data_IF_008855927139
#
_entry.id   IF_008855927139
#
_cell.length_a   1.000
_cell.length_b   1.000
_cell.length_c   1.000
_cell.angle_alpha   90.00
_cell.angle_beta   90.00
_cell.angle_gamma   90.00
#
_symmetry.space_group_name_H-M   'P 1'
#
loop_
_entity.id
_entity.type
_entity.pdbx_description
1 polymer ?
#
# COMPACT_ATOMS: atom_id res chain seq x y z
N UNK A 1 9.60 -15.06 -1.97
CA UNK A 1 8.85 -15.22 -0.86
C UNK A 1 9.46 -13.92 -0.01
N UNK A 2 8.77 -12.85 0.73
CA UNK A 2 8.93 -11.99 1.30
C UNK A 2 8.89 -12.40 2.63
N UNK A 3 9.75 -11.63 3.73
CA UNK A 3 9.75 -12.13 4.51
C UNK A 3 9.22 -10.89 5.55
N UNK A 4 7.91 -10.73 6.42
CA UNK A 4 7.63 -9.94 7.12
C UNK A 4 8.07 -9.72 8.91
N UNK A 5 8.65 -11.04 9.16
CA UNK A 5 8.39 -10.63 10.57
C UNK A 5 9.25 -10.20 11.12
N UNK A 6 9.25 -9.79 12.56
CA UNK A 6 10.02 -8.89 13.00
C UNK A 6 11.45 -9.41 13.87
N UNK A 7 11.94 -10.33 13.43
CA UNK A 7 12.56 -11.62 14.28
C UNK A 7 14.00 -11.40 12.94
N UNK A 8 15.13 -11.01 13.78
CA UNK A 8 16.53 -11.64 12.64
C UNK A 8 16.74 -12.82 12.09
N UNK A 9 17.78 -13.18 11.64
CA UNK A 9 18.22 -14.18 10.99
C UNK A 9 18.87 -15.65 12.35
N UNK A 10 18.89 -14.90 13.55
CA UNK A 10 19.39 -16.00 14.65
C UNK A 10 18.04 -15.97 16.22
N UNK A 11 16.67 -15.60 15.34
CA UNK A 11 15.53 -15.93 15.50
C UNK A 11 15.56 -15.10 16.85
N UNK A 12 16.13 -13.37 17.06
CA UNK A 12 16.11 -12.32 17.98
C UNK A 12 14.93 -11.36 17.34
N UNK A 13 14.51 -10.61 18.37
CA UNK A 13 13.48 -9.48 17.79
C UNK A 13 14.55 -8.42 17.26
N UNK A 14 14.24 -7.46 16.24
CA UNK A 14 14.74 -6.77 15.61
C UNK A 14 15.00 -5.82 16.76
N UNK A 15 15.98 -5.46 16.80
CA UNK A 15 16.64 -3.66 17.41
C UNK A 15 15.96 -2.34 16.79
N UNK A 16 15.33 -1.86 17.50
CA UNK A 16 14.49 -0.88 17.08
C UNK A 16 15.62 0.10 16.70
N UNK A 17 14.92 0.67 15.21
CA UNK A 17 15.52 2.11 14.19
C UNK A 17 16.27 1.13 14.06
N UNK A 18 16.36 0.19 13.47
CA UNK A 18 17.49 -0.35 12.26
C UNK A 18 16.44 -0.51 10.86
N UNK A 19 17.14 -0.79 9.61
CA UNK A 19 16.51 -0.33 8.69
C UNK A 19 15.41 -1.35 8.64
N UNK A 20 15.58 -2.55 8.92
CA UNK A 20 14.72 -3.60 9.10
C UNK A 20 13.09 -3.37 10.06
N UNK A 21 13.40 -2.80 10.93
CA UNK A 21 12.74 -2.14 11.58
C UNK A 21 11.91 -1.18 11.09
N UNK A 22 12.66 -0.04 11.11
CA UNK A 22 12.02 0.65 9.89
C UNK A 22 11.14 0.69 8.67
N UNK A 23 11.75 -0.48 7.39
CA UNK A 23 11.27 -0.83 6.62
C UNK A 23 9.62 -1.74 7.02
N UNK A 24 9.41 -2.33 8.09
CA UNK A 24 8.29 -2.66 8.59
C UNK A 24 7.41 -1.75 8.93
N UNK A 25 7.76 -0.86 9.64
CA UNK A 25 7.06 0.00 10.32
C UNK A 25 5.86 1.00 8.91
N UNK A 26 6.38 1.01 7.73
CA UNK A 26 5.87 1.68 6.55
C UNK A 26 5.01 0.60 6.27
N UNK A 27 4.28 -0.85 6.47
CA UNK A 27 3.51 -1.31 6.63
C UNK A 27 2.00 -0.93 7.18
N UNK A 28 2.64 -0.11 8.61
CA UNK A 28 1.88 0.20 9.06
C UNK A 28 0.94 1.76 8.62
N UNK A 29 0.93 1.86 8.04
CA UNK A 29 -0.08 3.24 6.57
C UNK A 29 -0.15 2.49 5.55
N UNK A 30 -1.56 3.02 5.22
CA UNK A 30 -2.25 2.71 4.64
C UNK A 30 -1.74 2.81 2.78
N UNK A 31 -1.88 1.58 2.09
CA UNK A 31 -0.86 1.18 1.29
C UNK A 31 -1.32 0.26 0.20
N UNK A 32 -1.45 0.29 -1.15
CA UNK A 32 -1.35 -1.08 -2.14
C UNK A 32 -0.15 -2.00 -2.31
N UNK A 33 0.06 -2.89 -2.19
CA UNK A 33 1.32 -3.13 -2.58
C UNK A 33 1.92 -2.89 -3.60
N UNK A 34 2.83 -2.83 -4.32
CA UNK A 34 3.54 -2.62 -5.03
C UNK A 34 3.24 -1.17 -6.42
N UNK A 35 2.13 -0.44 -5.38
CA UNK A 35 1.69 0.88 -6.31
C UNK A 35 2.78 1.41 -7.01
N UNK A 36 3.91 1.43 -6.27
CA UNK A 36 4.83 2.62 -7.21
C UNK A 36 5.75 1.40 -8.20
N UNK A 37 5.45 0.72 -9.14
CA UNK A 37 5.80 -0.12 -10.06
C UNK A 37 4.87 -0.04 -11.27
N UNK A 38 5.28 0.14 -12.28
CA UNK A 38 4.91 -0.04 -14.10
C UNK A 38 3.87 -0.77 -13.97
N UNK A 39 4.50 -1.98 -13.26
CA UNK A 39 2.97 -2.95 -13.36
C UNK A 39 2.63 -3.24 -11.75
N UNK A 40 1.35 -2.46 -11.17
CA UNK A 40 0.92 -3.16 -9.98
C UNK A 40 1.05 -4.39 -9.51
N UNK A 41 1.64 -4.81 -8.49
CA UNK A 41 0.79 -6.10 -8.08
C UNK A 41 -0.68 -7.06 -8.03
N UNK A 42 -0.93 -8.11 -8.55
CA UNK A 42 -2.62 -8.41 -8.72
C UNK A 42 -2.75 -8.45 -7.26
N UNK A 43 -2.36 -9.17 -6.47
CA UNK A 43 -2.40 -9.67 -5.03
C UNK A 43 -1.67 -10.17 -4.33
N UNK A 44 -1.48 -10.58 -3.24
CA UNK A 44 -0.94 -10.82 -2.18
C UNK A 44 -1.66 -11.62 -1.27
N UNK A 45 -0.71 -12.32 -0.99
CA UNK A 45 -0.89 -14.08 0.19
C UNK A 45 -0.05 -13.67 1.50
N UNK A 46 -0.35 -13.59 2.62
CA UNK A 46 -0.02 -13.44 3.70
C UNK A 46 -0.40 -14.60 4.48
N UNK A 47 0.50 -15.37 5.12
CA UNK A 47 0.52 -16.80 6.11
C UNK A 47 1.17 -16.18 7.45
N UNK A 48 0.10 -16.15 8.79
CA UNK A 48 0.37 -16.46 10.46
C UNK A 48 1.31 -17.60 10.26
N UNK A 49 2.50 -17.49 11.36
CA UNK A 49 3.08 -18.47 11.93
C UNK A 49 2.98 -17.99 12.83
N UNK A 50 3.05 -17.32 13.77
CA UNK A 50 3.31 -16.49 14.87
C UNK A 50 2.81 -15.57 15.46
N UNK A 51 2.02 -15.15 15.81
CA UNK A 51 1.33 -14.12 16.04
C UNK A 51 1.43 -13.41 17.59
N UNK A 52 1.14 -12.33 17.91
CA UNK A 52 1.71 -11.72 19.52
C UNK A 52 0.02 -12.00 19.86
N UNK A 53 0.15 -11.83 21.10
CA UNK A 53 -1.06 -12.01 21.93
C UNK A 53 -1.91 -11.40 21.92
N UNK A 54 -1.52 -9.74 21.60
CA UNK A 54 -2.79 -8.57 21.65
C UNK A 54 -1.91 -8.06 20.41
N UNK A 55 -3.09 -7.13 19.95
CA UNK A 55 -2.73 -6.37 18.82
C UNK A 55 -2.43 -7.27 17.56
N UNK A 56 -1.88 -6.49 16.20
CA UNK A 56 -0.92 -6.92 15.20
C UNK A 56 -1.98 -7.24 14.23
N UNK A 57 -3.38 -6.87 14.33
CA UNK A 57 -4.65 -6.85 13.10
C UNK A 57 -3.75 -6.80 11.31
N UNK A 58 -4.77 -6.72 10.75
CA UNK A 58 -4.59 -6.25 9.38
C UNK A 58 -5.80 -5.26 8.93
N UNK A 59 -5.62 -4.49 8.60
CA UNK A 59 -7.00 -3.94 7.93
C UNK A 59 -6.96 -3.54 6.87
N UNK A 60 -7.81 -3.58 5.92
CA UNK A 60 -8.09 -3.65 4.39
C UNK A 60 -9.35 -2.87 4.56
N UNK A 61 -9.48 -1.64 3.93
CA UNK A 61 -9.76 -0.75 3.23
C UNK A 61 -10.71 -1.20 1.89
N UNK A 62 -11.75 -1.16 1.64
CA UNK A 62 -12.25 -1.55 0.60
C UNK A 62 -12.86 0.03 -0.41
N UNK A 63 -11.88 -0.27 -1.74
CA UNK A 63 -12.07 1.42 -2.49
C UNK A 63 -12.56 1.41 -2.93
N UNK A 64 -13.47 0.31 -3.38
CA UNK A 64 -14.64 0.38 -4.37
C UNK A 64 -15.86 0.72 -3.61
N UNK A 65 -15.78 0.76 -2.55
CA UNK A 65 -16.65 0.62 -1.73
C UNK A 65 -17.15 2.79 -0.96
N UNK A 66 -15.44 3.03 -0.87
CA UNK A 66 -15.08 3.94 -0.90
C UNK A 66 -15.29 4.94 -1.84
N UNK A 67 -14.96 4.53 -3.16
CA UNK A 67 -15.52 5.36 -4.55
C UNK A 67 -17.14 5.85 -4.54
N UNK A 68 -17.74 4.29 -4.42
CA UNK A 68 -19.11 4.89 -4.55
C UNK A 68 -19.89 5.42 -3.87
N UNK A 69 -19.22 5.85 -2.55
CA UNK A 69 -19.98 6.53 -1.60
C UNK A 69 -19.55 7.97 -2.06
N UNK A 70 -18.58 8.69 -2.59
CA UNK A 70 -18.22 9.89 -2.89
C UNK A 70 -19.44 10.44 -3.78
N UNK A 71 -19.41 11.94 -3.39
CA UNK A 71 -20.79 12.72 -4.34
C UNK A 71 -20.20 12.75 -5.60
N UNK A 72 -21.37 13.51 -6.34
CA UNK A 72 -21.00 13.30 -7.70
C UNK A 72 -20.16 14.31 -8.24
N UNK A 73 -19.52 15.34 -7.59
CA UNK A 73 -18.72 16.54 -7.54
C UNK A 73 -17.12 16.01 -7.82
N UNK A 74 -16.90 15.33 -6.69
CA UNK A 74 -15.78 14.56 -6.83
C UNK A 74 -15.18 13.46 -7.06
N UNK A 75 -16.42 12.29 -7.67
CA UNK A 75 -16.29 11.80 -8.37
C UNK A 75 -15.89 12.25 -10.15
N UNK A 76 -16.63 13.05 -10.34
CA UNK A 76 -16.11 14.00 -11.32
C UNK A 76 -14.69 14.41 -11.46
N UNK A 77 -14.27 15.43 -10.36
CA UNK A 77 -13.12 15.87 -9.81
C UNK A 77 -11.96 14.73 -9.98
N UNK A 78 -12.33 13.59 -10.03
CA UNK A 78 -10.73 12.72 -9.61
C UNK A 78 -11.00 11.86 -10.55
N UNK A 79 -11.82 11.63 -11.79
CA UNK A 79 -12.18 10.93 -12.94
C UNK A 79 -10.57 10.54 -13.61
N UNK A 80 -10.28 11.62 -13.86
CA UNK A 80 -9.30 12.03 -14.93
C UNK A 80 -7.98 12.53 -14.54
N UNK A 81 -7.68 12.25 -13.32
CA UNK A 81 -6.49 12.59 -12.31
C UNK A 81 -5.89 11.52 -12.59
N UNK A 82 -4.23 11.78 -12.69
CA UNK A 82 -3.33 10.90 -12.67
C UNK A 82 -2.55 11.45 -11.44
N UNK A 83 -2.09 10.20 -10.50
CA UNK A 83 -1.37 10.17 -9.63
C UNK A 83 0.27 9.64 -9.76
N UNK A 84 1.57 10.17 -9.37
CA UNK A 84 2.77 9.79 -8.94
C UNK A 84 2.66 8.68 -7.89
N UNK A 85 3.14 7.87 -7.77
CA UNK A 85 3.17 6.42 -7.08
C UNK A 85 4.99 6.54 -6.49
N UNK A 86 5.41 7.11 -5.78
CA UNK A 86 6.83 6.87 -5.27
C UNK A 86 7.43 5.78 -4.30
N UNK A 87 8.15 5.01 -4.51
CA UNK A 87 8.91 4.39 -3.28
C UNK A 87 9.66 5.86 -2.01
N UNK A 88 10.71 6.04 -2.92
CA UNK A 88 11.05 6.88 -2.19
C UNK A 88 10.88 8.12 -2.19
N UNK A 89 9.58 8.97 -2.08
CA UNK A 89 8.85 9.41 -1.72
C UNK A 89 8.03 8.81 -0.27
N UNK A 90 7.55 7.59 -0.20
CA UNK A 90 7.28 6.76 1.16
C UNK A 90 7.77 6.82 2.02
N UNK A 91 9.16 6.11 1.53
CA UNK A 91 10.64 5.61 2.27
C UNK A 91 10.64 6.77 3.27
N UNK A 92 11.14 8.03 2.71
CA UNK A 92 11.34 8.97 3.24
C UNK A 92 10.86 9.85 4.39
N UNK A 93 9.54 9.61 4.30
CA UNK A 93 8.25 9.72 5.51
C UNK A 93 8.44 8.68 6.76
N UNK A 94 9.28 7.59 6.55
CA UNK A 94 9.98 6.71 7.93
C UNK A 94 11.25 6.83 7.83
N UNK A 95 11.81 7.71 7.49
CA UNK A 95 13.18 7.99 8.24
C UNK A 95 14.10 7.22 7.52
N UNK A 96 13.70 6.49 6.19
CA UNK A 96 14.52 6.19 5.04
C UNK A 96 15.16 6.68 4.38
N UNK A 97 16.22 7.70 4.59
CA UNK A 97 16.82 8.76 3.49
C UNK A 97 17.73 8.57 2.85
N UNK A 98 18.41 7.18 2.68
CA UNK A 98 20.00 6.44 2.75
C UNK A 98 19.49 5.92 1.27
N UNK A 99 19.27 6.33 0.26
CA UNK A 99 19.34 5.40 -1.14
C UNK A 99 20.54 6.02 -1.86
N UNK A 100 21.65 4.77 -2.55
CA UNK A 100 22.16 5.04 -3.70
C UNK A 100 21.95 5.68 -4.91
N UNK A 101 22.11 6.08 -5.64
CA UNK A 101 21.53 6.67 -6.67
C UNK A 101 21.37 5.36 -7.59
N UNK A 102 21.77 4.80 -7.95
CA UNK A 102 21.02 3.12 -8.05
C UNK A 102 20.26 2.73 -7.75
N UNK A 103 19.99 2.66 -6.46
CA UNK A 103 18.94 2.09 -5.60
C UNK A 103 17.63 3.15 -5.96
N UNK A 104 17.67 4.43 -6.49
CA UNK A 104 16.50 5.98 -6.97
C UNK A 104 16.55 4.93 -8.30
N UNK A 105 17.28 4.84 -9.11
CA UNK A 105 17.24 4.46 -10.18
C UNK A 105 16.56 3.42 -10.74
N UNK A 106 16.94 1.83 -9.94
CA UNK A 106 16.23 0.67 -9.66
C UNK A 106 14.61 0.79 -9.33
N UNK A 107 13.99 2.13 -8.86
CA UNK A 107 12.92 2.15 -8.41
C UNK A 107 12.02 3.91 -8.97
N UNK A 108 12.05 4.32 -9.75
CA UNK A 108 11.68 5.04 -10.34
C UNK A 108 10.11 5.64 -10.39
N UNK A 109 9.90 6.85 -10.14
CA UNK A 109 8.33 6.90 -9.63
C UNK A 109 7.65 6.49 -11.52
N UNK A 110 6.42 6.10 -10.97
CA UNK A 110 5.63 5.87 -12.01
C UNK A 110 4.29 6.92 -11.61
N UNK A 111 3.47 6.35 -12.99
CA UNK A 111 1.84 7.07 -12.87
C UNK A 111 1.01 6.75 -13.05
N UNK A 112 -0.15 6.58 -12.26
CA UNK A 112 -1.38 5.80 -12.05
C UNK A 112 -2.59 6.48 -12.12
N UNK A 113 -3.79 5.99 -12.51
CA UNK A 113 -4.72 7.20 -12.64
C UNK A 113 -5.42 6.93 -11.14
N UNK A 114 -6.03 8.07 -10.94
CA UNK A 114 -6.36 8.03 -8.94
C UNK A 114 -7.62 7.37 -8.98
N UNK A 115 -8.19 6.84 -10.16
CA UNK A 115 -9.14 6.13 -10.57
C UNK A 115 -9.19 4.66 -11.14
N UNK A 116 -9.10 3.47 -10.73
CA UNK A 116 -9.08 2.36 -11.76
C UNK A 116 -10.48 1.72 -11.43
N UNK A 117 -10.69 1.23 -12.82
CA UNK A 117 -12.15 0.61 -13.17
C UNK A 117 -11.58 -1.14 -12.77
N UNK A 118 -12.24 -2.45 -11.93
CA UNK A 118 -11.80 -3.93 -11.85
C UNK A 118 -12.17 -4.57 -13.24
N UNK A 119 -10.96 -5.26 -13.87
CA UNK A 119 -11.45 -5.46 -15.22
C UNK A 119 -12.26 -6.32 -15.66
N UNK A 120 -12.49 -7.33 -14.03
CA UNK A 120 -13.80 -8.39 -14.26
C UNK A 120 -15.08 -8.34 -13.62
N UNK A 121 -14.96 -6.86 -12.80
CA UNK A 121 -16.16 -6.46 -12.43
C UNK A 121 -17.03 -5.04 -13.13
N UNK A 122 -16.09 -4.40 -13.67
CA UNK A 122 -16.27 -2.89 -14.15
C UNK A 122 -16.54 -1.77 -12.73
N UNK A 123 -16.41 -2.46 -11.50
CA UNK A 123 -16.56 -1.75 -10.94
C UNK A 123 -15.28 -0.61 -10.44
N UNK A 124 -15.24 0.56 -9.90
CA UNK A 124 -14.41 1.30 -9.53
C UNK A 124 -14.06 1.69 -8.56
N UNK A 125 -12.79 2.28 -7.99
CA UNK A 125 -12.09 2.44 -7.05
C UNK A 125 -11.04 3.59 -6.93
N UNK A 126 -11.08 3.59 -6.23
CA UNK A 126 -9.87 5.15 -5.51
C UNK A 126 -8.15 4.30 -5.64
N UNK A 127 -7.80 4.83 -6.13
CA UNK A 127 -6.08 4.22 -6.25
C UNK A 127 -5.22 5.39 -5.42
N UNK A 128 -4.86 5.56 -4.00
CA UNK A 128 -4.38 6.04 -3.51
C UNK A 128 -3.26 5.62 -2.55
N UNK A 129 -3.09 5.56 -1.17
CA UNK A 129 -2.27 5.56 -0.15
C UNK A 129 -1.21 6.11 -0.10
N UNK A 130 0.44 5.68 0.59
CA UNK A 130 1.31 6.26 1.31
C UNK A 130 2.03 6.55 0.25
N UNK A 131 2.01 6.01 -1.18
CA UNK A 131 3.11 5.95 -2.15
C UNK A 131 2.64 6.95 -3.32
N UNK A 132 1.45 7.39 -2.80
CA UNK A 132 0.82 8.35 -4.14
C UNK A 132 1.74 10.02 -3.57
N UNK A 133 2.43 10.47 -3.95
CA UNK A 133 3.26 11.58 -3.86
C UNK A 133 2.49 12.90 -4.01
N UNK A 134 2.05 12.64 -5.17
CA UNK A 134 1.09 13.99 -5.81
C UNK A 134 0.16 13.88 -6.95
N UNK A 135 -0.94 14.51 -7.13
CA UNK A 135 -1.58 14.38 -8.18
C UNK A 135 -0.69 15.72 -9.38
N UNK A 136 -0.36 14.69 -10.67
CA UNK A 136 -0.06 15.14 -12.24
C UNK A 136 -1.00 16.57 -12.22
N UNK A 137 -0.11 17.69 -12.57
CA UNK A 137 -1.00 19.11 -13.27
C UNK A 137 -1.21 19.75 -11.98
N UNK A 138 -1.57 19.46 -11.08
CA UNK A 138 -1.90 20.18 -10.43
C UNK A 138 -0.48 20.73 -9.18
N UNK A 139 -0.78 21.98 -8.42
CA UNK A 139 0.35 22.70 -7.64
C UNK A 139 0.46 21.45 -6.87
N UNK A 140 1.82 21.51 -6.39
CA UNK A 140 2.31 20.09 -5.62
C UNK A 140 1.35 19.70 -4.17
N UNK A 141 1.29 20.57 -3.39
CA UNK A 141 0.03 21.38 -2.15
C UNK A 141 -1.04 21.00 -2.23
N UNK A 142 -1.71 21.43 -3.42
CA UNK A 142 -3.10 21.29 -3.64
C UNK A 142 -3.00 19.38 -3.88
N UNK A 143 -2.50 18.64 -5.21
CA UNK A 143 -2.56 17.36 -4.97
C UNK A 143 -2.09 16.02 -4.07
N UNK A 144 -1.36 16.84 -2.84
CA UNK A 144 -1.04 16.03 -1.92
C UNK A 144 -2.23 16.63 -0.89
N UNK A 145 -3.02 17.46 -1.13
CA UNK A 145 -4.00 18.23 0.27
C UNK A 145 -5.33 16.63 -0.22
N UNK A 146 -5.37 16.75 -1.65
CA UNK A 146 -6.82 15.66 -1.99
C UNK A 146 -6.46 14.42 -1.99
N UNK A 147 -5.24 14.09 -2.24
CA UNK A 147 -4.93 12.66 -2.11
C UNK A 147 -4.99 12.61 -0.56
N UNK A 148 -4.27 13.05 0.72
CA UNK A 148 -5.02 12.82 1.96
C UNK A 148 -6.59 13.10 2.30
N UNK A 149 -6.72 14.08 1.64
CA UNK A 149 -8.10 14.16 2.01
C UNK A 149 -9.24 12.39 1.61
N UNK A 150 -9.09 11.99 0.08
CA UNK A 150 -9.22 10.80 -0.20
C UNK A 150 -8.54 9.39 0.75
N UNK A 151 -7.67 9.54 1.31
CA UNK A 151 -7.62 8.51 1.80
C UNK A 151 -8.02 8.56 3.26
N UNK A 152 -8.14 9.74 3.79
CA UNK A 152 -9.04 10.04 5.34
C UNK A 152 -10.23 9.52 4.94
N UNK A 153 -11.15 9.84 4.22
CA UNK A 153 -12.17 9.56 3.59
C UNK A 153 -12.35 8.09 3.48
N UNK A 154 -11.40 7.33 2.29
CA UNK A 154 -11.51 5.83 2.04
C UNK A 154 -11.43 5.13 3.24
N UNK A 155 -10.46 5.68 4.57
CA UNK A 155 -9.93 4.60 4.91
C UNK A 155 -11.43 4.58 6.63
N UNK A 156 -11.80 5.71 6.56
CA UNK A 156 -13.54 5.80 7.68
C UNK A 156 -13.77 3.89 7.73
N UNK A 157 -14.50 3.85 9.19
CA UNK A 157 -14.87 2.87 9.25
C UNK A 157 -15.38 1.77 8.49
N UNK A 158 -16.11 2.23 8.11
CA UNK A 158 -17.74 2.07 7.62
C UNK A 158 -16.80 1.38 6.18
N UNK A 159 -15.72 1.41 5.58
CA UNK A 159 -15.10 0.91 4.44
C UNK A 159 -14.17 -0.27 4.92
N UNK A 160 -13.53 -0.37 6.41
CA UNK A 160 -12.36 -1.18 6.76
C UNK A 160 -12.85 -2.52 7.18
N UNK A 161 -12.33 -3.37 6.66
CA UNK A 161 -12.49 -4.55 7.96
C UNK A 161 -11.05 -5.46 8.41
N UNK A 162 -11.04 -5.08 9.66
CA UNK A 162 -10.47 -5.58 10.36
C UNK A 162 -10.50 -6.76 10.83
N UNK A 163 -9.19 -7.83 10.09
CA UNK A 163 -8.72 -8.97 10.10
C UNK A 163 -8.14 -9.36 12.08
N UNK A 164 -8.54 -10.12 12.79
CA UNK A 164 -8.01 -10.90 13.88
C UNK A 164 -7.61 -12.23 13.48
N UNK A 165 -5.80 -11.94 13.38
CA UNK A 165 -4.88 -13.41 12.67
C UNK A 165 -5.27 -14.03 13.89
N UNK A 166 -4.89 -15.38 13.52
CA UNK A 166 -5.00 -16.89 14.15
C UNK A 166 -3.71 -17.79 13.25
N UNK A 167 -2.85 -17.89 14.55
CA UNK A 167 -2.08 -18.87 13.69
C UNK A 167 -2.07 -20.12 12.84
N UNK A 168 -1.89 -20.02 11.37
CA UNK A 168 -2.18 -20.83 11.10
C UNK A 168 -2.88 -19.87 9.54
N UNK A 169 -3.61 -19.18 9.73
CA UNK A 169 -3.80 -18.31 8.51
C UNK A 169 -3.25 -17.96 7.59
N UNK A 170 -4.10 -18.17 5.80
CA UNK A 170 -3.78 -17.54 4.96
C UNK A 170 -4.60 -16.66 4.75
N UNK A 171 -4.47 -15.05 4.64
CA UNK A 171 -5.14 -14.09 3.87
C UNK A 171 -4.59 -13.37 2.66
N UNK A 172 -5.60 -13.47 2.05
CA UNK A 172 -5.36 -13.31 0.17
C UNK A 172 -6.20 -12.14 -0.15
N UNK A 173 -5.50 -11.37 -0.66
CA UNK A 173 -6.25 -9.80 -1.09
C UNK A 173 -5.89 -9.24 -2.22
N UNK A 174 -6.63 -8.46 -3.46
CA UNK A 174 -6.43 -8.04 -4.15
C UNK A 174 -6.11 -6.57 -4.03
N UNK A 175 -5.15 -6.28 -4.17
CA UNK A 175 -4.64 -4.94 -4.11
C UNK A 175 -4.64 -4.27 -5.70
N UNK A 176 -5.83 -4.46 -6.36
CA UNK A 176 -6.58 -3.87 -7.42
C UNK A 176 -7.65 -2.43 -6.75
N UNK A 177 -8.14 -3.68 -5.79
CA UNK A 177 -9.53 -3.16 -5.32
C UNK A 177 -9.21 -2.58 -3.48
N UNK A 178 -8.11 -2.98 -2.79
CA UNK A 178 -8.31 -2.18 -1.49
C UNK A 178 -6.75 -1.72 -1.12
N UNK A 179 -6.98 -0.90 -0.08
CA UNK A 179 -5.89 -0.64 0.39
C UNK A 179 -5.45 -1.37 1.56
N UNK A 180 -4.32 -1.72 2.85
CA UNK A 180 -4.31 -2.03 3.58
C UNK A 180 -3.11 -1.77 4.50
N UNK A 181 -3.50 -1.78 6.09
CA UNK A 181 -2.20 -1.76 7.41
C UNK A 181 -2.34 -3.08 8.19
N UNK A 182 -0.72 -2.91 8.15
CA UNK A 182 -1.12 -3.64 9.84
C UNK A 182 -1.06 -2.64 10.89
N UNK A 183 -1.46 -3.27 12.23
CA UNK A 183 -1.67 -2.43 13.49
C UNK A 183 -0.89 -2.46 14.05
N UNK A 184 -0.55 -1.64 15.62
CA UNK A 184 0.36 -1.52 16.16
C UNK A 184 0.30 -3.24 17.20
N UNK A 185 1.29 -3.43 17.62
CA UNK A 185 0.94 -4.64 18.63
C UNK A 185 2.68 -3.95 19.32
N UNK A 186 2.93 -4.72 20.97
CA UNK A 186 4.29 -4.82 21.70
C UNK A 186 5.32 -5.48 21.02
N UNK A 187 6.20 -5.15 19.75
CA UNK A 187 7.01 -5.19 19.40
C UNK A 187 8.44 -5.55 19.90
N UNK A 188 8.14 -5.07 21.32
CA UNK A 188 9.12 -5.07 21.90
C UNK A 188 9.68 -6.37 22.62
N UNK A 189 8.55 -6.96 22.98
CA UNK A 189 8.44 -8.73 23.98
C UNK A 189 7.56 -9.48 22.90
N UNK A 190 7.12 -9.52 21.90
CA UNK A 190 6.41 -10.44 20.86
C UNK A 190 6.72 -10.47 19.86
N UNK A 191 7.30 -11.51 19.43
CA UNK A 191 7.54 -12.02 17.60
C UNK A 191 5.92 -12.54 17.30
N UNK A 192 6.30 -11.93 15.80
CA UNK A 192 5.22 -12.21 14.34
C UNK A 192 5.90 -12.23 13.35
N UNK A 193 5.91 -13.40 13.09
CA UNK A 193 6.51 -14.50 12.14
C UNK A 193 4.90 -14.59 10.81
N UNK A 194 5.38 -13.66 10.01
CA UNK A 194 4.46 -13.38 8.65
C UNK A 194 5.02 -13.68 7.25
N UNK A 195 5.03 -14.78 6.41
CA UNK A 195 5.55 -14.83 5.16
C UNK A 195 4.74 -14.40 4.24
N UNK A 196 4.82 -13.84 3.36
CA UNK A 196 4.09 -12.83 2.32
C UNK A 196 4.61 -13.72 0.99
N UNK A 197 3.85 -13.79 0.01
CA UNK A 197 4.04 -14.01 -1.41
C UNK A 197 3.00 -13.08 -2.49
N UNK A 198 3.58 -12.39 -3.07
CA UNK A 198 2.81 -11.40 -4.25
C UNK A 198 2.41 -11.77 -5.54
N UNK A 199 1.17 -12.04 -5.75
CA UNK A 199 0.93 -12.40 -7.44
C UNK A 199 1.56 -11.01 -7.93
N UNK A 200 2.03 -11.31 -8.95
CA UNK A 200 2.87 -10.36 -9.84
C UNK A 200 1.30 -10.01 -11.00
N UNK A 201 1.10 -8.25 -10.92
CA UNK A 201 0.14 -7.70 -12.32
C UNK A 201 0.45 -8.66 -13.47
N UNK A 202 -0.44 -8.05 -14.40
CA UNK A 202 -0.55 -8.56 -15.94
C UNK A 202 -0.32 -7.43 -16.88
N UNK A 203 1.39 -6.92 -17.51
CA UNK A 203 1.06 -5.72 -18.21
C UNK A 203 0.23 -5.61 -19.79
N UNK A 204 -0.23 -6.91 -20.41
CA UNK A 204 -0.92 -6.82 -21.60
C UNK A 204 -2.27 -6.75 -20.94
N UNK A 205 -2.83 -6.88 -19.95
CA UNK A 205 -4.04 -7.03 -19.13
C UNK A 205 -4.45 -5.95 -18.38
N UNK A 206 -3.40 -5.44 -18.21
CA UNK A 206 -3.65 -4.04 -17.18
C UNK A 206 -4.12 -2.48 -18.05
N UNK A 207 -5.28 -2.01 -18.17
CA UNK A 207 -5.33 -1.09 -18.79
C UNK A 207 -5.00 0.32 -17.85
N UNK A 208 -4.36 0.20 -16.35
CA UNK A 208 -3.52 1.18 -16.16
C UNK A 208 -2.38 1.37 -16.06
N UNK A 209 -1.53 0.58 -17.16
CA UNK A 209 -0.06 0.92 -17.47
C UNK A 209 -0.32 2.19 -17.90
N UNK A 210 0.24 3.04 -17.46
CA UNK A 210 0.64 3.85 -18.18
C UNK A 210 2.47 3.97 -18.99
N UNK A 211 2.31 3.89 -20.16
CA UNK A 211 3.99 3.11 -20.71
C UNK A 211 4.97 4.44 -20.49
N UNK A 212 5.25 5.37 -20.33
CA UNK A 212 5.78 6.58 -19.99
C UNK A 212 6.82 6.24 -18.94
N UNK A 213 7.71 5.97 -19.10
CA UNK A 213 8.82 6.29 -17.95
C UNK A 213 8.88 7.85 -17.84
N UNK A 214 8.54 8.25 -16.70
CA UNK A 214 9.36 9.35 -16.44
C UNK A 214 10.66 9.91 -16.78
N UNK A 215 11.09 10.70 -17.42
CA UNK A 215 12.31 10.94 -18.21
C UNK A 215 13.11 11.43 -16.91
#
# INVERSE_FOLDING_TARGET
MADLSNIDKDDQLLKKGTDRDLFLSGNRRWHTDGSFKIVPSLGSALSAREIPQDGGETEFADMRSAYDALDDAMKRRIDKLTVEHSFLYSQGKIGIGYMTDEEKASVPPVRHPMVRSHPESGRKAIYAGRHASHVIGMPMEQGRALIQELNEFATQPQFVHRHHWRAGDLVLWDNRMVMHRGLPYDDTKFRRIMHRTTLAGQAEKNPWVVNEKVA
#
